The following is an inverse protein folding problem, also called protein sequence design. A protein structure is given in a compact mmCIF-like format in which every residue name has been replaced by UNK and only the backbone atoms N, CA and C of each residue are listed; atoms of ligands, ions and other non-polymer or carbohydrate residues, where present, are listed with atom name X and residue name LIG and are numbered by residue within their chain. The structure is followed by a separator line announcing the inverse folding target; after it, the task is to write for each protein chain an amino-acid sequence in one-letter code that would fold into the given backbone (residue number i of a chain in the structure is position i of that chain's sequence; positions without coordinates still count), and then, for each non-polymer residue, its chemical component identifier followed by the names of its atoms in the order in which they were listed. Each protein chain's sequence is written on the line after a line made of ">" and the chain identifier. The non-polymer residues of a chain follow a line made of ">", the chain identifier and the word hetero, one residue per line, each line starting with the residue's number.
data_IF_449493234541
#
_entry.id   IF_449493234541
#
_cell.length_a   1.000
_cell.length_b   1.000
_cell.length_c   1.000
_cell.angle_alpha   90.00
_cell.angle_beta   90.00
_cell.angle_gamma   90.00
#
_symmetry.space_group_name_H-M   'P 1'
#
loop_
_entity.id
_entity.type
_entity.pdbx_description
1 polymer ?
#
# COMPACT_ATOMS: atom_id res chain seq x y z
N UNK A 1 -85.60 41.51 49.79
CA UNK A 1 -85.10 41.81 48.20
C UNK A 1 -84.18 42.64 47.57
N UNK A 2 -83.83 43.97 48.72
CA UNK A 2 -82.72 44.35 47.77
C UNK A 2 -80.97 43.32 48.20
N UNK A 3 -81.28 43.04 49.25
CA UNK A 3 -79.34 42.25 49.64
C UNK A 3 -79.14 41.15 49.08
N UNK A 4 -80.04 40.56 48.66
CA UNK A 4 -80.08 39.65 47.62
C UNK A 4 -79.54 39.66 45.94
N UNK A 5 -80.37 41.03 45.37
CA UNK A 5 -80.05 41.65 44.46
C UNK A 5 -78.56 42.04 44.35
N UNK A 6 -78.19 42.82 44.93
CA UNK A 6 -76.66 43.15 45.38
C UNK A 6 -76.00 42.07 45.14
N UNK A 7 -75.80 40.63 46.04
CA UNK A 7 -75.30 39.46 46.08
C UNK A 7 -75.03 38.56 44.52
N UNK A 8 -76.55 39.05 43.86
CA UNK A 8 -76.28 38.18 42.47
C UNK A 8 -75.74 39.17 41.16
N UNK A 9 -75.61 40.43 41.36
CA UNK A 9 -74.62 40.89 40.59
C UNK A 9 -73.66 41.21 41.13
N UNK A 10 -72.89 41.10 42.03
CA UNK A 10 -71.30 40.75 42.19
C UNK A 10 -71.15 38.95 42.07
N UNK A 11 -72.07 37.94 41.98
CA UNK A 11 -71.66 36.90 41.61
C UNK A 11 -71.89 37.18 39.96
N UNK A 12 -72.42 37.82 39.67
CA UNK A 12 -72.06 37.75 38.03
C UNK A 12 -70.91 38.21 37.46
N UNK A 13 -70.46 39.55 38.13
CA UNK A 13 -69.36 40.42 37.71
C UNK A 13 -67.98 38.60 38.31
N UNK A 14 -68.31 38.79 39.00
CA UNK A 14 -66.82 37.56 39.26
C UNK A 14 -66.99 36.45 38.12
N UNK A 15 -68.05 35.85 37.80
CA UNK A 15 -68.53 34.96 36.75
C UNK A 15 -67.84 35.27 35.39
N UNK A 16 -68.03 36.63 35.11
CA UNK A 16 -67.83 36.97 34.28
C UNK A 16 -66.17 37.72 34.18
N UNK A 17 -65.30 37.69 35.03
CA UNK A 17 -63.80 37.91 35.35
C UNK A 17 -62.92 36.56 35.46
N UNK A 18 -64.06 35.51 35.33
CA UNK A 18 -63.62 34.16 35.83
C UNK A 18 -63.54 33.74 34.28
N UNK A 19 -64.44 33.80 33.23
CA UNK A 19 -64.86 33.32 32.19
C UNK A 19 -63.60 34.39 31.09
N UNK A 20 -63.16 35.38 31.40
CA UNK A 20 -62.15 36.45 30.62
C UNK A 20 -60.66 35.79 31.36
N UNK A 21 -60.56 35.41 32.24
CA UNK A 21 -59.12 34.71 32.44
C UNK A 21 -58.96 33.31 31.99
N UNK A 22 -60.63 32.36 31.94
CA UNK A 22 -60.60 31.27 31.15
C UNK A 22 -59.99 31.07 30.13
N UNK A 23 -60.38 32.33 29.48
CA UNK A 23 -60.29 32.53 27.67
C UNK A 23 -58.70 32.72 27.67
N UNK A 24 -58.38 34.24 28.19
CA UNK A 24 -56.96 34.75 28.12
C UNK A 24 -55.74 33.04 28.29
N UNK A 25 -56.45 32.48 29.56
CA UNK A 25 -55.09 31.41 29.62
C UNK A 25 -55.69 30.33 28.11
N UNK A 26 -56.61 29.94 27.98
CA UNK A 26 -56.74 28.88 26.36
C UNK A 26 -55.91 29.85 25.68
N UNK A 27 -55.91 30.45 25.40
CA UNK A 27 -55.69 31.41 24.11
C UNK A 27 -53.53 31.64 24.42
N UNK A 28 -53.47 31.52 25.22
CA UNK A 28 -51.96 31.24 26.03
C UNK A 28 -51.34 29.80 26.13
N UNK A 29 -52.42 29.11 26.14
CA UNK A 29 -51.91 27.77 25.92
C UNK A 29 -51.73 27.41 24.67
N UNK A 30 -52.83 28.07 23.24
CA UNK A 30 -52.78 27.51 22.37
C UNK A 30 -51.34 28.12 21.33
N UNK A 31 -50.68 29.30 22.15
CA UNK A 31 -49.87 29.75 21.59
C UNK A 31 -48.27 28.80 21.99
N UNK A 32 -48.72 28.65 23.27
CA UNK A 32 -47.65 27.23 23.75
C UNK A 32 -47.17 26.10 23.07
N UNK A 33 -48.49 25.70 22.63
CA UNK A 33 -48.76 24.22 22.07
C UNK A 33 -47.69 24.80 20.29
N UNK A 34 -48.19 25.80 19.98
CA UNK A 34 -47.69 26.36 18.48
C UNK A 34 -45.83 26.47 18.62
N UNK A 35 -45.46 26.91 19.45
CA UNK A 35 -44.28 27.04 19.79
C UNK A 35 -43.13 25.74 20.21
N UNK A 36 -44.20 24.61 21.18
CA UNK A 36 -43.22 23.20 21.49
C UNK A 36 -43.79 22.65 20.28
N UNK A 37 -44.59 22.57 19.84
CA UNK A 37 -44.81 22.09 18.28
C UNK A 37 -43.48 22.60 17.13
N UNK A 38 -43.09 23.50 17.23
CA UNK A 38 -41.83 24.68 16.48
C UNK A 38 -40.75 23.90 17.19
N UNK A 39 -40.61 23.78 18.23
CA UNK A 39 -39.51 23.91 18.68
C UNK A 39 -38.87 21.89 18.61
N UNK A 40 -39.81 21.09 18.87
CA UNK A 40 -39.95 20.15 18.82
C UNK A 40 -39.74 19.47 16.86
N UNK A 41 -40.50 20.16 16.10
CA UNK A 41 -39.99 20.47 14.74
C UNK A 41 -38.31 20.48 14.18
N UNK A 42 -37.92 21.45 15.03
CA UNK A 42 -36.59 21.84 14.70
C UNK A 42 -35.39 20.99 15.58
N UNK A 43 -35.75 20.27 16.77
CA UNK A 43 -35.34 19.14 17.75
C UNK A 43 -35.08 17.71 16.50
N UNK A 44 -36.60 17.77 15.62
CA UNK A 44 -36.49 16.34 14.20
C UNK A 44 -35.35 16.92 13.49
N UNK A 45 -35.69 17.86 12.93
CA UNK A 45 -34.72 18.45 11.84
C UNK A 45 -32.86 18.30 12.21
N UNK A 46 -32.66 18.47 13.51
CA UNK A 46 -31.86 18.55 13.85
C UNK A 46 -30.82 17.03 14.20
N UNK A 47 -31.59 16.21 14.66
CA UNK A 47 -31.75 14.81 14.71
C UNK A 47 -31.38 13.88 13.40
N UNK A 48 -32.24 14.43 12.65
CA UNK A 48 -32.27 14.22 10.63
C UNK A 48 -30.96 14.62 10.51
N UNK A 49 -30.38 15.93 10.30
CA UNK A 49 -29.18 16.74 10.23
C UNK A 49 -27.79 15.76 10.68
N UNK A 50 -28.11 15.62 11.89
CA UNK A 50 -26.92 14.29 12.77
C UNK A 50 -26.78 13.10 12.03
N UNK A 51 -28.20 12.58 12.14
CA UNK A 51 -27.95 11.04 10.77
C UNK A 51 -27.18 11.11 9.72
N UNK A 52 -27.58 12.43 8.93
CA UNK A 52 -26.79 12.58 7.45
C UNK A 52 -25.46 12.75 7.64
N UNK A 53 -24.84 13.30 8.87
CA UNK A 53 -23.48 13.87 9.09
C UNK A 53 -22.99 12.61 9.50
N UNK A 54 -23.49 11.94 10.34
CA UNK A 54 -23.22 10.20 10.62
C UNK A 54 -22.94 9.26 9.65
N UNK A 55 -23.88 9.34 8.18
CA UNK A 55 -23.83 8.60 7.10
C UNK A 55 -22.53 9.22 6.61
N UNK A 56 -22.00 10.62 6.38
CA UNK A 56 -21.10 11.05 5.35
C UNK A 56 -19.80 10.96 6.39
N UNK A 57 -19.66 11.05 7.74
CA UNK A 57 -18.58 10.28 8.51
C UNK A 57 -18.35 8.99 8.24
N UNK A 58 -19.09 7.88 8.15
CA UNK A 58 -18.92 6.54 7.94
C UNK A 58 -18.39 5.97 6.16
N UNK A 59 -18.83 7.09 5.71
CA UNK A 59 -18.64 6.90 4.05
C UNK A 59 -16.75 7.59 4.09
N UNK A 60 -16.19 8.82 4.92
CA UNK A 60 -15.57 8.98 5.19
C UNK A 60 -14.12 8.28 5.52
N UNK A 61 -14.63 7.40 6.93
CA UNK A 61 -13.88 6.68 7.48
C UNK A 61 -13.92 5.17 6.57
N UNK A 62 -14.58 4.97 5.80
CA UNK A 62 -14.20 3.89 4.57
C UNK A 62 -13.29 3.84 4.02
N UNK A 63 -12.86 5.46 2.96
CA UNK A 63 -11.80 6.08 2.25
C UNK A 63 -10.86 5.76 2.62
N UNK A 64 -10.51 6.35 4.06
CA UNK A 64 -9.63 6.82 5.15
C UNK A 64 -9.10 5.32 5.33
N UNK A 65 -9.99 4.35 5.39
CA UNK A 65 -9.52 2.79 5.97
C UNK A 65 -8.70 2.53 4.62
N UNK A 66 -9.46 2.31 3.35
CA UNK A 66 -8.52 1.69 2.55
C UNK A 66 -7.16 2.81 1.69
N UNK A 67 -7.34 3.88 2.15
CA UNK A 67 -6.22 4.44 2.12
C UNK A 67 -4.95 4.48 3.07
N UNK A 68 -5.38 3.92 4.08
CA UNK A 68 -4.71 3.40 5.54
C UNK A 68 -4.35 1.93 5.16
N UNK A 69 -5.04 1.08 4.36
CA UNK A 69 -4.87 -0.49 4.45
C UNK A 69 -3.84 -0.66 2.95
N UNK A 70 -3.23 0.28 2.76
CA UNK A 70 -2.46 0.26 1.27
C UNK A 70 -0.74 0.43 1.35
N UNK A 71 -0.24 -0.24 1.29
CA UNK A 71 1.71 0.38 1.35
C UNK A 71 1.83 0.56 -0.43
N UNK A 72 2.53 1.71 -0.80
CA UNK A 72 3.30 2.30 -1.68
C UNK A 72 3.88 1.44 -2.36
N UNK A 73 3.78 1.34 -3.92
CA UNK A 73 3.82 0.63 -4.61
C UNK A 73 5.15 0.51 -4.62
N UNK A 74 5.45 -1.14 -4.65
CA UNK A 74 7.33 -1.45 -4.25
C UNK A 74 7.33 -1.30 -2.93
N UNK A 75 6.32 -1.64 -1.95
CA UNK A 75 6.52 -1.99 -0.46
C UNK A 75 5.36 -3.15 -0.52
N UNK A 76 5.73 -3.49 0.83
CA UNK A 76 4.68 -5.64 0.77
C UNK A 76 4.97 -5.48 2.27
N UNK A 77 3.61 -6.44 2.68
CA UNK A 77 3.44 -6.62 4.26
C UNK A 77 3.13 -6.16 5.18
N UNK A 78 2.48 -6.48 6.52
CA UNK A 78 1.78 -5.48 7.52
C UNK A 78 2.51 -4.43 7.82
N UNK A 79 3.77 -4.15 7.80
CA UNK A 79 4.67 -3.27 7.72
C UNK A 79 4.92 -1.94 6.50
N UNK A 80 4.41 -2.95 5.39
CA UNK A 80 5.09 -1.93 4.13
C UNK A 80 6.64 -2.03 4.49
N UNK A 81 7.17 -3.24 4.23
CA UNK A 81 8.73 -3.32 4.33
C UNK A 81 8.89 -2.91 2.54
N UNK A 82 9.97 -2.20 2.38
CA UNK A 82 10.55 -2.02 1.12
C UNK A 82 11.27 -3.55 0.14
N UNK A 83 10.63 -3.52 -1.21
CA UNK A 83 10.61 -4.79 -2.01
C UNK A 83 12.02 -4.41 -2.27
N UNK A 84 12.23 -6.04 -2.31
CA UNK A 84 13.75 -5.86 -3.11
C UNK A 84 14.46 -6.33 -4.59
N UNK A 85 13.50 -6.25 -5.25
CA UNK A 85 13.83 -7.04 -7.04
C UNK A 85 14.40 -5.67 -7.48
N UNK A 86 15.74 -6.59 -8.16
CA UNK A 86 16.42 -5.75 -9.24
C UNK A 86 14.91 -5.45 -10.48
N UNK A 87 15.63 -4.35 -11.06
CA UNK A 87 14.48 -4.07 -12.18
C UNK A 87 14.26 -5.19 -13.62
N UNK A 88 14.93 -5.88 -12.96
CA UNK A 88 14.59 -7.35 -13.90
C UNK A 88 13.42 -8.18 -13.76
N UNK A 89 12.70 -7.37 -12.58
CA UNK A 89 11.18 -8.20 -11.86
C UNK A 89 10.52 -7.25 -11.07
N UNK A 90 9.13 -7.88 -10.92
CA UNK A 90 7.85 -7.55 -10.59
C UNK A 90 7.97 -8.05 -9.17
N UNK A 91 7.76 -7.26 -8.23
CA UNK A 91 7.06 -7.36 -6.76
C UNK A 91 5.94 -7.98 -6.31
N UNK A 92 5.74 -9.04 -5.77
CA UNK A 92 4.03 -9.11 -5.19
C UNK A 92 4.23 -8.05 -3.75
N UNK A 93 3.55 -6.76 -3.95
CA UNK A 93 3.70 -5.50 -3.03
C UNK A 93 1.85 -5.41 -2.72
N UNK A 94 2.19 -4.38 -1.81
CA UNK A 94 0.93 -4.30 -1.22
C UNK A 94 0.34 -5.03 -0.08
N UNK A 95 -0.18 -4.56 1.62
CA UNK A 95 -0.35 -5.04 2.30
C UNK A 95 -0.38 -6.53 2.47
N UNK A 96 -0.98 -7.07 1.97
CA UNK A 96 -0.82 -9.09 1.55
C UNK A 96 -0.10 -8.98 0.93
N UNK A 97 0.62 -8.60 0.43
CA UNK A 97 1.68 -9.06 -0.51
C UNK A 97 2.48 -10.01 0.12
N UNK A 98 3.71 -10.71 -0.47
CA UNK A 98 4.91 -11.65 -0.11
C UNK A 98 6.17 -10.66 0.14
N UNK A 99 6.39 -9.89 -1.06
CA UNK A 99 7.35 -9.34 -1.40
C UNK A 99 8.56 -9.97 -2.10
N UNK A 100 7.71 -11.35 -2.84
CA UNK A 100 8.49 -12.28 -3.78
C UNK A 100 8.51 -11.51 -5.08
N UNK A 101 9.65 -11.60 -5.75
CA UNK A 101 9.88 -11.18 -6.79
C UNK A 101 9.76 -12.26 -8.41
N UNK A 102 8.42 -11.84 -9.13
CA UNK A 102 8.60 -12.63 -10.46
C UNK A 102 9.25 -11.96 -11.48
N UNK A 103 10.50 -12.61 -11.89
CA UNK A 103 11.67 -12.06 -12.84
C UNK A 103 11.05 -12.44 -14.69
N UNK A 104 11.64 -11.49 -15.37
CA UNK A 104 11.42 -11.13 -16.60
C UNK A 104 12.43 -12.52 -16.93
N UNK A 105 12.21 -12.25 -17.95
CA UNK A 105 12.68 -13.77 -19.29
C UNK A 105 14.27 -13.31 -18.50
N UNK A 106 15.27 -14.72 -19.18
CA UNK A 106 16.04 -15.36 -18.68
C UNK A 106 17.15 -14.47 -17.47
N UNK A 107 16.55 -14.46 -16.41
CA UNK A 107 16.40 -14.08 -15.14
C UNK A 107 15.93 -15.18 -14.23
N UNK A 108 16.59 -14.95 -12.92
CA UNK A 108 17.07 -16.16 -11.90
C UNK A 108 17.13 -15.40 -10.61
N UNK A 109 17.25 -15.80 -9.44
CA UNK A 109 17.31 -15.82 -8.22
C UNK A 109 16.01 -15.04 -7.30
N UNK A 110 16.30 -14.81 -6.29
CA UNK A 110 15.41 -14.61 -5.29
C UNK A 110 14.72 -12.57 -5.38
N UNK A 111 15.68 -12.29 -6.46
CA UNK A 111 15.65 -11.02 -6.92
C UNK A 111 15.79 -10.75 -7.96
N UNK A 112 15.99 -11.28 -8.94
CA UNK A 112 15.69 -11.48 -10.03
C UNK A 112 17.55 -11.18 -10.95
N UNK A 113 18.54 -11.66 -9.87
CA UNK A 113 20.11 -10.62 -9.84
C UNK A 113 20.73 -12.23 -10.61
N UNK A 114 20.56 -13.29 -11.04
CA UNK A 114 21.31 -13.73 -11.09
C UNK A 114 20.85 -13.88 -13.31
N UNK A 115 21.58 -14.36 -14.19
CA UNK A 115 20.88 -15.71 -15.48
C UNK A 115 20.29 -16.74 -15.06
N UNK A 116 19.58 -16.90 -15.97
CA UNK A 116 19.12 -18.44 -16.07
C UNK A 116 20.33 -19.20 -16.51
N UNK A 117 20.09 -20.66 -16.47
CA UNK A 117 21.72 -21.29 -16.89
C UNK A 117 21.37 -21.32 -18.59
N UNK A 118 22.48 -21.32 -19.13
CA UNK A 118 22.31 -20.79 -20.68
C UNK A 118 22.54 -19.38 -21.17
N UNK A 119 22.48 -18.24 -20.19
CA UNK A 119 22.92 -16.94 -20.60
C UNK A 119 23.76 -16.06 -19.36
N UNK A 120 24.01 -15.36 -20.14
CA UNK A 120 25.65 -14.72 -20.01
C UNK A 120 25.57 -13.19 -19.87
N UNK A 121 26.37 -12.35 -19.01
CA UNK A 121 26.19 -10.52 -19.34
C UNK A 121 24.99 -9.90 -18.55
N UNK A 122 25.17 -8.36 -18.20
CA UNK A 122 24.10 -7.71 -17.36
C UNK A 122 22.79 -7.82 -17.84
N UNK A 123 22.69 -8.21 -19.69
CA UNK A 123 21.64 -8.37 -20.11
C UNK A 123 20.74 -9.49 -19.94
N UNK A 124 21.88 -10.64 -19.58
CA UNK A 124 21.32 -11.95 -19.73
C UNK A 124 21.45 -12.69 -20.94
N UNK A 125 22.16 -12.29 -22.04
CA UNK A 125 21.92 -12.78 -23.35
C UNK A 125 22.58 -13.98 -23.28
N UNK A 126 21.77 -14.95 -24.69
CA UNK A 126 21.80 -16.35 -24.68
C UNK A 126 23.41 -16.68 -25.11
N UNK A 127 23.47 -17.92 -24.39
CA UNK A 127 25.17 -18.21 -24.32
C UNK A 127 25.09 -18.67 -26.27
N UNK A 128 26.33 -18.49 -27.11
CA UNK A 128 26.63 -19.07 -27.86
C UNK A 128 26.72 -20.69 -27.88
N UNK A 129 26.32 -21.38 -28.82
CA UNK A 129 26.97 -22.69 -29.45
C UNK A 129 28.81 -22.82 -28.97
N UNK A 130 28.98 -23.57 -28.05
CA UNK A 130 30.25 -24.24 -27.27
C UNK A 130 30.31 -25.63 -28.44
N UNK A 131 31.45 -25.60 -28.96
CA UNK A 131 32.00 -27.42 -29.60
C UNK A 131 32.71 -27.69 -28.30
N UNK A 132 32.00 -28.88 -28.19
CA UNK A 132 33.05 -29.50 -27.08
C UNK A 132 34.69 -29.74 -26.91
N UNK A 133 35.35 -29.64 -25.79
CA UNK A 133 34.84 -29.63 -24.50
C UNK A 133 34.66 -28.46 -23.96
N UNK A 134 34.73 -27.30 -24.68
CA UNK A 134 34.56 -25.62 -24.18
C UNK A 134 33.06 -25.79 -23.73
N UNK A 135 32.81 -24.43 -22.77
CA UNK A 135 31.40 -24.35 -22.48
C UNK A 135 31.77 -23.11 -22.13
N UNK A 136 29.87 -22.15 -22.67
CA UNK A 136 30.11 -20.90 -22.11
C UNK A 136 30.51 -19.91 -21.01
N UNK A 137 31.19 -19.42 -20.67
CA UNK A 137 31.29 -18.49 -19.06
C UNK A 137 29.72 -17.99 -19.09
N UNK A 138 28.90 -18.49 -18.13
CA UNK A 138 27.76 -17.87 -18.61
C UNK A 138 27.41 -17.55 -17.20
N UNK A 139 26.69 -16.59 -16.70
CA UNK A 139 26.06 -15.90 -15.57
C UNK A 139 26.02 -14.45 -15.39
N UNK A 140 25.86 -13.98 -14.67
CA UNK A 140 25.50 -12.53 -14.84
C UNK A 140 27.37 -11.32 -14.82
N UNK A 141 28.06 -12.06 -14.69
CA UNK A 141 29.57 -12.21 -14.56
C UNK A 141 30.16 -12.29 -15.70
N UNK A 142 29.60 -13.44 -16.22
CA UNK A 142 30.09 -14.35 -17.90
C UNK A 142 29.83 -13.52 -18.46
N UNK A 143 31.17 -13.35 -19.27
CA UNK A 143 31.57 -13.43 -20.83
C UNK A 143 31.04 -13.53 -21.95
N UNK A 144 30.49 -14.71 -21.83
CA UNK A 144 29.84 -15.53 -22.92
C UNK A 144 31.11 -16.42 -23.80
N UNK A 145 32.10 -15.53 -23.52
CA UNK A 145 33.28 -16.36 -24.60
C UNK A 145 33.09 -17.89 -24.21
N UNK A 146 33.21 -18.79 -25.11
CA UNK A 146 34.06 -20.33 -24.86
C UNK A 146 34.96 -20.58 -24.07
N UNK A 147 34.93 -20.94 -22.95
CA UNK A 147 36.40 -21.84 -21.77
C UNK A 147 36.16 -23.03 -21.72
N UNK A 148 37.34 -23.47 -20.99
CA UNK A 148 37.41 -24.85 -20.69
C UNK A 148 37.45 -24.69 -19.01
N UNK A 149 36.87 -25.95 -17.97
CA UNK A 149 36.70 -26.28 -17.19
C UNK A 149 38.06 -26.70 -16.81
N UNK A 150 39.33 -25.86 -16.38
CA UNK A 150 40.64 -26.10 -15.19
C UNK A 150 40.07 -25.43 -14.08
N UNK A 151 40.23 -26.12 -12.98
CA UNK A 151 40.12 -26.22 -11.56
C UNK A 151 41.34 -25.59 -10.82
N UNK A 152 41.54 -24.67 -10.93
CA UNK A 152 43.32 -23.54 -10.77
C UNK A 152 42.51 -23.44 -9.09
N UNK A 153 43.54 -24.71 -8.58
CA UNK A 153 44.34 -24.37 -7.08
C UNK A 153 45.22 -23.78 -7.15
N UNK A 154 45.97 -22.60 -7.53
CA UNK A 154 47.30 -21.99 -7.46
C UNK A 154 46.96 -21.08 -8.49
N UNK A 155 48.16 -20.15 -8.36
CA UNK A 155 48.44 -18.83 -8.96
C UNK A 155 49.15 -18.51 -10.30
N UNK A 156 48.75 -19.65 -11.34
CA UNK A 156 49.06 -19.51 -13.04
C UNK A 156 47.87 -18.76 -13.99
N UNK A 157 47.95 -17.31 -14.27
CA UNK A 157 46.98 -17.18 -15.29
C UNK A 157 47.02 -17.61 -16.35
N UNK A 158 47.11 -18.82 -16.75
CA UNK A 158 47.18 -19.18 -18.45
C UNK A 158 46.59 -18.30 -19.45
N UNK A 159 46.67 -16.95 -20.53
CA UNK A 159 45.76 -16.36 -21.09
C UNK A 159 45.87 -16.65 -22.05
N UNK A 160 44.79 -17.67 -22.89
CA UNK A 160 44.40 -18.10 -23.96
C UNK A 160 43.82 -16.80 -24.73
N UNK A 161 45.01 -16.67 -25.54
CA UNK A 161 44.89 -15.60 -26.84
C UNK A 161 43.50 -16.20 -27.40
N UNK A 162 42.64 -14.94 -28.48
CA UNK A 162 41.42 -14.80 -29.56
C UNK A 162 42.15 -16.14 -30.50
N UNK A 163 43.61 -16.41 -31.02
CA UNK A 163 43.85 -17.37 -31.91
C UNK A 163 44.68 -18.20 -31.09
N UNK A 164 43.64 -19.33 -30.97
CA UNK A 164 43.75 -21.02 -31.23
C UNK A 164 45.24 -21.36 -31.34
N UNK A 165 46.16 -21.20 -30.74
CA UNK A 165 47.63 -21.86 -30.42
C UNK A 165 47.65 -21.77 -28.65
N UNK A 166 47.82 -23.12 -28.21
CA UNK A 166 48.15 -23.86 -27.09
C UNK A 166 49.91 -23.50 -27.16
N UNK A 167 50.85 -22.32 -27.13
CA UNK A 167 51.72 -21.98 -26.73
C UNK A 167 52.20 -22.37 -25.33
N UNK A 168 53.12 -23.90 -25.13
CA UNK A 168 54.17 -23.74 -24.48
C UNK A 168 55.12 -22.85 -23.98
N UNK A 169 54.82 -21.69 -23.45
CA UNK A 169 56.12 -20.87 -22.81
C UNK A 169 56.78 -21.96 -21.64
N UNK A 170 57.30 -22.48 -22.31
CA UNK A 170 58.55 -23.50 -20.95
C UNK A 170 59.45 -22.12 -21.17
N UNK A 171 59.02 -20.84 -20.24
CA UNK A 171 60.23 -20.52 -19.53
C UNK A 171 61.43 -21.10 -19.20
N UNK A 172 62.49 -21.66 -20.11
CA UNK A 172 63.83 -22.18 -19.91
C UNK A 172 64.30 -21.18 -19.10
N UNK A 173 63.88 -21.34 -18.19
CA UNK A 173 64.46 -20.60 -16.71
C UNK A 173 66.06 -21.09 -16.46
N UNK A 174 66.55 -20.62 -17.44
CA UNK A 174 68.57 -21.12 -17.58
C UNK A 174 68.62 -21.87 -15.68
N UNK A 175 68.86 -23.46 -15.68
CA UNK A 175 69.98 -23.25 -14.53
C UNK A 175 71.38 -23.39 -15.66
N UNK A 176 72.09 -22.45 -15.40
CA UNK A 176 73.62 -22.47 -15.17
C UNK A 176 73.96 -21.75 -13.58
N UNK A 177 74.67 -23.28 -12.39
CA UNK A 177 75.49 -23.46 -12.64
C UNK A 177 76.59 -22.81 -11.71
N UNK A 178 76.43 -23.33 -10.54
CA UNK A 178 77.54 -22.70 -9.28
C UNK A 178 78.36 -23.64 -9.11
N UNK A 179 79.59 -23.68 -9.07
CA UNK A 179 80.84 -24.74 -8.94
C UNK A 179 81.31 -24.07 -7.76
N UNK A 180 82.03 -24.33 -6.93
CA UNK A 180 82.91 -24.19 -5.83
C UNK A 180 84.28 -23.92 -6.01
#
# INVERSE_FOLDING_TARGET
>A
TASTSSLLLSTQYRLADVELQANTTTSKLDELEVEYINTTSKQVDMEQTLAELMTELAELKGEVATLRDECERGYFGANCTACNCTSGGICDDGKKGSGRCACFENLAGVRCEECIPGHFGQDCATCPECSPPFYCDAGRSGSGWCTHRYNFNGSEQQYVTPNYTCSLLISAFGASGGSG
#
